data_IF_170753481509
#
_entry.id   IF_170753481509
#
_cell.length_a   1.000
_cell.length_b   1.000
_cell.length_c   1.000
_cell.angle_alpha   90.00
_cell.angle_beta   90.00
_cell.angle_gamma   90.00
#
_symmetry.space_group_name_H-M   'P 1'
#
loop_
_entity.id
_entity.type
_entity.pdbx_description
1 polymer ?
#
# COMPACT_ATOMS: atom_id res chain seq x y z
N UNK A 1 -35.43 13.23 9.50
CA UNK A 1 -35.46 11.98 9.41
C UNK A 1 -36.01 11.43 8.47
N UNK A 2 -37.01 12.14 7.42
CA UNK A 2 -37.46 11.05 6.44
C UNK A 2 -36.42 11.23 5.45
N UNK A 3 -35.25 11.80 4.67
CA UNK A 3 -34.17 11.51 4.19
C UNK A 3 -33.46 10.13 4.72
N UNK A 4 -33.27 9.50 5.99
CA UNK A 4 -32.61 8.72 6.35
C UNK A 4 -33.39 7.46 6.21
N UNK A 5 -34.70 7.19 5.89
CA UNK A 5 -35.87 6.34 5.56
C UNK A 5 -36.13 6.09 4.63
N UNK A 6 -35.96 7.14 3.60
CA UNK A 6 -36.09 7.18 2.37
C UNK A 6 -34.44 6.10 1.51
N UNK A 7 -33.74 6.54 2.22
CA UNK A 7 -32.45 5.70 1.29
C UNK A 7 -32.16 4.01 2.06
N UNK A 8 -32.59 4.07 3.46
CA UNK A 8 -32.81 2.67 3.91
C UNK A 8 -33.86 1.87 2.96
N UNK A 9 -34.59 2.12 2.61
CA UNK A 9 -36.03 1.67 1.69
C UNK A 9 -35.45 1.52 0.44
N UNK A 10 -34.53 2.54 -0.03
CA UNK A 10 -33.99 2.71 -1.38
C UNK A 10 -32.93 1.28 -1.25
N UNK A 11 -32.06 1.25 -0.46
CA UNK A 11 -31.41 -0.17 -0.19
C UNK A 11 -31.56 -1.40 -0.43
N UNK A 12 -32.85 -1.47 0.89
CA UNK A 12 -33.31 -2.70 0.82
C UNK A 12 -34.71 -3.07 -0.64
N UNK A 13 -35.12 -2.49 -1.29
CA UNK A 13 -35.41 -2.51 -2.75
C UNK A 13 -33.97 -3.32 -3.85
N UNK A 14 -33.05 -2.27 -3.57
CA UNK A 14 -31.97 -2.62 -4.53
C UNK A 14 -31.86 -4.24 -3.65
N UNK A 15 -31.47 -4.54 -2.44
CA UNK A 15 -31.12 -6.05 -1.71
C UNK A 15 -32.16 -6.77 -2.70
N UNK A 16 -33.60 -6.62 -2.55
CA UNK A 16 -34.53 -7.73 -3.01
C UNK A 16 -34.58 -7.94 -4.38
N UNK A 17 -33.96 -7.23 -5.51
CA UNK A 17 -33.93 -7.51 -6.84
C UNK A 17 -32.95 -8.25 -7.55
N UNK A 18 -32.01 -8.61 -6.69
CA UNK A 18 -30.87 -9.44 -6.74
C UNK A 18 -30.78 -10.74 -6.01
N UNK A 19 -32.14 -11.15 -5.24
CA UNK A 19 -32.72 -12.39 -4.90
C UNK A 19 -33.30 -13.36 -6.30
N UNK A 20 -34.03 -12.40 -6.83
CA UNK A 20 -35.23 -12.72 -7.71
C UNK A 20 -34.29 -13.20 -8.73
N UNK A 21 -33.36 -12.59 -9.14
CA UNK A 21 -32.59 -12.85 -10.70
C UNK A 21 -31.47 -14.33 -9.93
N UNK A 22 -31.02 -14.53 -8.85
CA UNK A 22 -30.31 -15.71 -8.45
C UNK A 22 -31.24 -16.93 -8.65
N UNK A 23 -32.47 -16.58 -8.54
CA UNK A 23 -33.21 -17.73 -8.02
C UNK A 23 -33.44 -18.47 -9.70
N UNK A 24 -33.79 -17.41 -10.94
CA UNK A 24 -34.22 -17.82 -12.04
C UNK A 24 -32.68 -18.46 -12.63
N UNK A 25 -31.50 -18.01 -12.59
CA UNK A 25 -30.20 -18.34 -12.98
C UNK A 25 -30.07 -19.67 -12.42
N UNK A 26 -30.35 -20.58 -10.99
CA UNK A 26 -30.18 -21.52 -10.31
C UNK A 26 -30.63 -22.51 -11.02
N UNK A 27 -32.40 -21.96 -11.86
CA UNK A 27 -33.23 -23.00 -12.35
C UNK A 27 -32.32 -23.08 -13.80
N UNK A 28 -31.86 -22.69 -14.59
CA UNK A 28 -31.06 -22.80 -16.12
C UNK A 28 -30.13 -23.60 -15.73
N UNK A 29 -29.24 -23.40 -14.68
CA UNK A 29 -27.92 -24.53 -14.23
C UNK A 29 -28.58 -25.65 -14.40
N UNK A 30 -29.80 -26.21 -13.44
CA UNK A 30 -29.91 -27.23 -13.46
C UNK A 30 -30.80 -27.73 -14.88
N UNK A 31 -31.28 -27.06 -15.79
CA UNK A 31 -31.82 -27.20 -16.85
C UNK A 31 -30.53 -27.68 -17.82
N UNK A 32 -29.57 -26.57 -17.95
CA UNK A 32 -28.09 -27.03 -19.13
C UNK A 32 -27.90 -28.18 -18.46
N UNK A 33 -27.62 -28.63 -16.81
CA UNK A 33 -27.32 -29.66 -16.65
C UNK A 33 -28.27 -31.15 -17.59
N UNK A 34 -29.70 -30.80 -17.15
CA UNK A 34 -30.46 -31.78 -17.62
C UNK A 34 -29.98 -31.98 -19.68
N UNK A 35 -29.90 -30.51 -20.20
CA UNK A 35 -29.99 -30.90 -21.74
C UNK A 35 -28.35 -31.29 -21.98
N UNK A 36 -26.97 -31.20 -21.50
CA UNK A 36 -26.20 -31.78 -21.26
C UNK A 36 -26.21 -33.25 -21.35
N UNK A 37 -26.77 -33.54 -20.07
CA UNK A 37 -27.34 -35.10 -19.83
C UNK A 37 -28.07 -35.95 -20.72
N UNK A 38 -28.90 -35.33 -21.85
CA UNK A 38 -29.57 -35.54 -23.05
C UNK A 38 -28.85 -35.47 -24.29
N UNK A 39 -27.72 -35.14 -24.17
CA UNK A 39 -26.77 -34.60 -25.73
C UNK A 39 -27.11 -33.50 -26.08
N UNK A 40 -28.10 -32.69 -25.88
CA UNK A 40 -28.33 -31.82 -26.62
C UNK A 40 -27.27 -30.73 -26.37
N UNK A 41 -25.78 -30.66 -26.27
CA UNK A 41 -24.95 -29.76 -25.89
C UNK A 41 -25.00 -28.43 -26.18
N UNK A 42 -25.41 -28.56 -27.80
CA UNK A 42 -25.22 -27.03 -28.23
C UNK A 42 -25.85 -25.98 -27.52
N UNK A 43 -27.18 -26.01 -27.07
CA UNK A 43 -27.89 -25.28 -26.39
C UNK A 43 -27.71 -24.96 -25.12
N UNK A 44 -26.85 -25.34 -24.45
CA UNK A 44 -26.24 -25.19 -22.84
C UNK A 44 -25.50 -23.75 -22.96
N UNK A 45 -24.10 -23.60 -24.09
CA UNK A 45 -23.97 -21.76 -23.78
C UNK A 45 -24.58 -21.19 -23.26
N UNK A 46 -25.66 -21.18 -24.91
CA UNK A 46 -26.68 -19.80 -25.42
C UNK A 46 -27.52 -19.53 -24.02
N UNK A 47 -28.24 -20.84 -23.26
CA UNK A 47 -29.04 -20.70 -21.81
C UNK A 47 -28.37 -20.01 -20.52
N UNK A 48 -27.29 -20.36 -20.96
CA UNK A 48 -26.15 -19.86 -19.51
C UNK A 48 -25.57 -18.27 -19.31
N UNK A 49 -25.77 -17.89 -20.70
CA UNK A 49 -24.58 -16.67 -20.57
C UNK A 49 -25.02 -15.46 -20.40
N UNK A 50 -26.50 -15.07 -20.06
CA UNK A 50 -26.86 -14.03 -19.19
C UNK A 50 -26.73 -14.08 -17.86
N UNK A 51 -26.76 -15.57 -17.47
CA UNK A 51 -26.36 -15.59 -16.10
C UNK A 51 -24.66 -15.58 -15.77
N UNK A 52 -23.97 -16.11 -16.38
CA UNK A 52 -22.47 -15.65 -15.85
C UNK A 52 -22.18 -14.10 -16.52
N UNK A 53 -23.11 -13.13 -16.87
CA UNK A 53 -22.97 -11.89 -16.72
C UNK A 53 -23.16 -11.27 -15.44
N UNK A 54 -24.42 -11.95 -14.96
CA UNK A 54 -24.71 -11.31 -13.21
C UNK A 54 -25.57 -12.36 -12.90
N UNK A 55 -25.66 -13.06 -11.75
CA UNK A 55 -27.06 -13.82 -10.85
C UNK A 55 -26.73 -14.76 -10.48
N UNK A 56 -25.51 -15.50 -10.66
CA UNK A 56 -24.89 -16.93 -10.22
C UNK A 56 -24.19 -16.27 -8.79
N UNK A 57 -24.34 -17.53 -8.46
CA UNK A 57 -23.58 -17.54 -6.74
C UNK A 57 -21.83 -17.77 -7.42
N UNK A 58 -20.83 -17.64 -7.01
CA UNK A 58 -19.65 -18.16 -7.45
C UNK A 58 -19.73 -20.16 -7.25
N UNK A 59 -20.29 -20.96 -6.54
CA UNK A 59 -20.24 -21.96 -6.68
C UNK A 59 -20.97 -22.38 -8.14
N UNK A 60 -22.05 -21.34 -8.64
CA UNK A 60 -22.99 -21.97 -9.54
C UNK A 60 -22.18 -21.31 -10.79
N UNK A 61 -21.63 -20.23 -10.68
CA UNK A 61 -20.71 -19.45 -11.57
C UNK A 61 -19.56 -20.36 -12.02
N UNK A 62 -18.85 -21.47 -11.14
CA UNK A 62 -17.50 -22.45 -11.36
C UNK A 62 -18.56 -23.57 -12.11
N UNK A 63 -19.73 -24.04 -11.95
CA UNK A 63 -20.34 -25.07 -12.19
C UNK A 63 -20.84 -24.84 -13.92
N UNK A 64 -21.41 -23.32 -13.65
CA UNK A 64 -21.43 -23.17 -15.53
C UNK A 64 -20.73 -22.99 -16.39
N UNK A 65 -19.49 -22.34 -15.83
CA UNK A 65 -18.00 -22.67 -16.72
C UNK A 65 -18.04 -23.81 -17.12
N UNK A 66 -17.58 -24.89 -16.09
CA UNK A 66 -17.73 -26.63 -16.37
C UNK A 66 -18.54 -27.16 -17.50
N UNK A 67 -19.80 -26.83 -17.08
CA UNK A 67 -20.65 -27.47 -18.09
C UNK A 67 -20.70 -26.87 -19.46
N UNK A 68 -20.58 -25.47 -19.35
CA UNK A 68 -20.17 -24.82 -21.25
C UNK A 68 -18.66 -25.43 -21.58
N UNK A 69 -17.87 -25.36 -21.08
CA UNK A 69 -16.84 -25.77 -21.48
C UNK A 69 -16.53 -27.60 -21.73
N UNK A 70 -17.16 -28.81 -21.49
CA UNK A 70 -17.73 -29.84 -21.46
C UNK A 70 -18.36 -29.48 -22.77
N UNK A 71 -19.23 -28.52 -22.87
CA UNK A 71 -20.17 -29.20 -24.18
C UNK A 71 -19.97 -28.73 -25.17
N UNK A 72 -18.52 -27.31 -24.92
CA UNK A 72 -17.73 -27.30 -26.51
C UNK A 72 -16.51 -28.38 -26.90
N UNK A 73 -15.82 -29.42 -25.65
CA UNK A 73 -14.80 -29.87 -25.85
C UNK A 73 -16.03 -31.38 -26.43
N UNK A 74 -17.24 -31.67 -26.19
CA UNK A 74 -17.91 -32.71 -26.71
C UNK A 74 -18.72 -32.65 -28.61
N UNK A 75 -18.60 -31.01 -29.08
CA UNK A 75 -18.76 -30.64 -30.23
C UNK A 75 -17.51 -30.36 -30.73
N UNK A 76 -16.42 -30.60 -30.72
CA UNK A 76 -15.06 -30.80 -31.11
C UNK A 76 -14.95 -29.13 -31.54
N UNK A 77 -15.36 -28.67 -30.46
CA UNK A 77 -14.85 -26.83 -30.62
C UNK A 77 -14.11 -26.19 -29.87
N UNK A 78 -12.76 -27.04 -29.78
CA UNK A 78 -11.84 -26.93 -28.87
C UNK A 78 -11.67 -25.31 -28.64
N UNK A 79 -11.43 -24.16 -30.10
CA UNK A 79 -11.10 -22.68 -29.66
C UNK A 79 -12.12 -22.51 -28.52
N UNK A 80 -13.28 -22.81 -28.72
CA UNK A 80 -14.44 -22.11 -27.99
C UNK A 80 -14.00 -22.45 -26.26
N UNK A 81 -13.90 -23.94 -26.30
CA UNK A 81 -13.67 -24.34 -25.13
C UNK A 81 -12.17 -24.14 -24.24
N UNK A 82 -11.53 -23.48 -25.21
CA UNK A 82 -9.77 -22.90 -24.64
C UNK A 82 -10.24 -21.11 -24.45
N UNK A 83 -11.37 -20.55 -25.17
CA UNK A 83 -11.66 -19.29 -24.64
C UNK A 83 -12.44 -19.13 -23.81
N UNK A 84 -13.49 -19.71 -23.47
CA UNK A 84 -13.78 -20.12 -22.21
C UNK A 84 -13.26 -20.33 -21.21
N UNK A 85 -12.59 -21.42 -21.05
CA UNK A 85 -11.19 -21.95 -19.95
C UNK A 85 -10.31 -20.34 -19.56
N UNK A 86 -9.90 -19.42 -20.33
CA UNK A 86 -9.21 -18.21 -20.15
C UNK A 86 -10.64 -17.49 -19.79
N UNK A 87 -11.58 -17.25 -20.14
CA UNK A 87 -12.50 -16.44 -19.13
C UNK A 87 -12.89 -16.67 -17.87
N UNK A 88 -12.83 -17.89 -17.62
CA UNK A 88 -13.31 -18.48 -16.38
C UNK A 88 -12.08 -18.27 -15.31
N UNK A 89 -10.78 -18.80 -15.71
CA UNK A 89 -9.38 -18.13 -15.10
C UNK A 89 -9.18 -16.17 -14.67
N UNK A 90 -9.56 -16.13 -15.91
CA UNK A 90 -9.44 -14.32 -15.92
C UNK A 90 -10.88 -13.97 -14.32
N UNK A 91 -11.69 -14.50 -14.34
CA UNK A 91 -13.00 -14.51 -13.28
C UNK A 91 -12.31 -14.97 -12.05
N UNK A 92 -11.76 -16.03 -11.97
CA UNK A 92 -11.19 -16.87 -10.99
C UNK A 92 -10.02 -17.13 -11.08
N UNK A 93 -8.75 -16.36 -10.99
CA UNK A 93 -7.58 -16.34 -11.26
C UNK A 93 -6.85 -17.73 -9.78
N UNK A 94 -7.72 -17.96 -8.66
CA UNK A 94 -7.39 -18.08 -7.43
C UNK A 94 -7.88 -19.85 -7.17
N UNK A 95 -8.46 -20.23 -8.41
CA UNK A 95 -9.65 -21.70 -8.19
C UNK A 95 -8.19 -22.78 -8.61
N UNK A 96 -8.53 -23.53 -7.35
CA UNK A 96 -8.03 -24.54 -7.09
C UNK A 96 -8.74 -26.13 -7.58
N UNK A 97 -8.20 -26.93 -8.63
CA UNK A 97 -9.18 -28.07 -8.33
C UNK A 97 -9.71 -28.70 -7.72
N UNK A 98 -10.83 -29.26 -7.48
CA UNK A 98 -11.50 -30.12 -6.58
C UNK A 98 -11.30 -31.61 -7.08
N UNK A 99 -11.67 -32.43 -6.11
CA UNK A 99 -11.85 -33.71 -6.12
C UNK A 99 -13.15 -34.05 -7.19
N UNK A 100 -13.95 -33.22 -7.48
CA UNK A 100 -15.64 -33.34 -7.56
C UNK A 100 -15.49 -32.87 -9.08
N UNK A 101 -13.95 -32.38 -9.80
CA UNK A 101 -14.12 -31.76 -10.71
C UNK A 101 -14.22 -32.52 -12.20
N UNK A 102 -14.65 -32.44 -13.43
CA UNK A 102 -14.74 -33.17 -14.22
C UNK A 102 -13.15 -33.71 -15.03
N UNK A 103 -12.97 -34.69 -15.76
CA UNK A 103 -12.21 -34.97 -15.77
C UNK A 103 -11.09 -33.97 -17.11
N UNK A 104 -12.21 -33.95 -18.60
CA UNK A 104 -12.50 -33.04 -19.06
C UNK A 104 -11.95 -31.77 -19.07
N UNK A 105 -12.66 -31.03 -17.92
CA UNK A 105 -12.30 -29.79 -17.41
C UNK A 105 -10.67 -29.97 -16.77
N UNK A 106 -10.46 -30.41 -16.00
CA UNK A 106 -8.99 -31.34 -14.95
C UNK A 106 -8.15 -30.76 -16.36
N UNK A 107 -8.20 -31.82 -17.56
CA UNK A 107 -7.15 -32.18 -18.60
C UNK A 107 -7.34 -30.16 -18.90
N UNK A 108 -8.31 -29.87 -19.53
CA UNK A 108 -8.16 -28.40 -20.50
C UNK A 108 -7.47 -27.63 -19.21
N UNK A 109 -7.82 -27.26 -17.87
CA UNK A 109 -7.37 -26.35 -16.91
C UNK A 109 -6.01 -26.62 -16.50
N UNK A 110 -5.56 -28.02 -16.72
CA UNK A 110 -4.08 -27.93 -16.84
C UNK A 110 -2.87 -27.34 -17.78
N UNK A 111 -3.21 -27.70 -19.19
CA UNK A 111 -2.74 -26.58 -20.07
C UNK A 111 -2.28 -24.71 -19.73
N UNK A 112 -2.96 -24.46 -18.98
CA UNK A 112 -2.82 -23.23 -18.22
C UNK A 112 -2.17 -23.16 -16.83
N UNK A 113 -1.85 -22.10 -17.09
CA UNK A 113 -1.64 -21.17 -15.53
C UNK A 113 -1.36 -20.01 -15.13
N UNK A 114 -1.94 -19.52 -14.19
CA UNK A 114 -2.54 -18.76 -13.68
C UNK A 114 -1.11 -17.67 -12.89
N UNK A 115 -0.59 -16.52 -12.91
CA UNK A 115 0.34 -15.86 -12.52
C UNK A 115 -0.40 -14.52 -11.85
N UNK A 116 0.16 -14.10 -10.92
CA UNK A 116 0.68 -12.86 -10.52
C UNK A 116 1.47 -11.77 -11.13
N UNK A 117 0.89 -10.96 -12.01
CA UNK A 117 1.65 -9.71 -13.09
C UNK A 117 2.15 -8.58 -12.32
N UNK A 118 1.36 -8.02 -11.92
CA UNK A 118 1.55 -6.88 -10.80
C UNK A 118 0.31 -6.96 -10.11
N UNK A 119 1.15 -6.25 -8.78
CA UNK A 119 0.60 -5.64 -7.49
C UNK A 119 0.72 -4.58 -7.42
N UNK A 120 -0.67 -3.89 -7.27
CA UNK A 120 -0.77 -2.30 -6.41
C UNK A 120 -1.05 -2.31 -5.50
N UNK A 121 -0.44 -1.24 -4.54
CA UNK A 121 -0.64 -1.19 -3.28
C UNK A 121 -0.89 0.11 -2.92
N UNK A 122 -1.67 0.48 -2.02
CA UNK A 122 -1.66 1.90 -1.37
C UNK A 122 -1.74 1.86 0.31
N UNK A 123 -0.52 2.63 0.98
CA UNK A 123 -0.67 2.75 2.16
C UNK A 123 -0.87 3.48 3.20
N UNK A 124 -0.83 3.66 4.57
CA UNK A 124 -1.25 5.19 5.37
C UNK A 124 -0.30 4.79 6.44
N UNK A 125 0.65 5.47 6.84
CA UNK A 125 1.28 5.45 7.97
C UNK A 125 1.63 6.87 9.10
N UNK A 126 2.27 6.75 9.71
CA UNK A 126 2.81 7.41 10.87
C UNK A 126 4.67 7.45 10.74
N UNK A 127 5.23 8.14 10.63
CA UNK A 127 6.46 8.53 10.99
C UNK A 127 6.95 9.25 12.73
N UNK A 128 7.48 8.27 13.51
CA UNK A 128 8.26 8.53 14.35
C UNK A 128 10.05 9.37 13.77
N UNK A 129 10.35 10.23 14.29
CA UNK A 129 11.68 10.56 13.80
C UNK A 129 12.68 10.68 14.44
N UNK A 130 13.71 10.65 14.62
CA UNK A 130 14.83 10.83 15.50
C UNK A 130 16.05 11.28 14.86
N UNK A 131 16.89 12.29 15.48
CA UNK A 131 17.83 13.18 14.79
C UNK A 131 19.48 12.42 15.22
N UNK A 132 20.22 12.11 14.11
CA UNK A 132 21.67 11.50 14.38
C UNK A 132 22.48 13.19 14.44
N UNK A 133 23.21 13.72 15.16
CA UNK A 133 23.99 14.86 15.20
C UNK A 133 25.41 13.76 14.96
N UNK A 134 25.91 14.53 13.93
CA UNK A 134 27.83 14.54 13.11
C UNK A 134 27.87 15.33 14.16
N UNK A 135 27.80 16.87 14.18
CA UNK A 135 28.85 17.26 14.93
C UNK A 135 27.98 19.00 15.67
N UNK A 136 27.91 18.80 16.61
CA UNK A 136 27.27 20.11 17.15
C UNK A 136 27.89 21.41 17.20
N UNK A 137 26.76 22.44 16.90
CA UNK A 137 27.37 24.03 16.62
C UNK A 137 26.57 25.04 17.48
N UNK A 138 27.24 25.57 18.10
CA UNK A 138 26.96 26.51 19.51
C UNK A 138 27.05 27.98 19.16
N UNK A 139 26.31 29.02 19.29
CA UNK A 139 26.53 30.22 19.20
C UNK A 139 27.49 30.97 20.36
N UNK A 140 27.71 30.25 21.57
CA UNK A 140 28.79 30.35 22.58
C UNK A 140 29.69 30.33 23.15
N UNK A 141 30.41 29.36 21.91
CA UNK A 141 31.77 28.57 21.73
C UNK A 141 31.77 27.66 22.98
N UNK A 142 30.64 27.12 23.32
CA UNK A 142 30.33 26.08 24.50
C UNK A 142 29.63 24.94 24.05
N UNK A 143 30.05 23.81 23.89
CA UNK A 143 28.96 22.98 23.48
C UNK A 143 27.62 22.47 24.45
N UNK A 144 26.94 23.40 24.43
CA UNK A 144 25.66 23.27 24.90
C UNK A 144 24.84 22.42 24.37
N UNK A 145 24.67 21.18 24.78
CA UNK A 145 24.35 20.09 24.20
C UNK A 145 22.58 20.11 24.09
N UNK A 146 22.15 20.15 22.52
CA UNK A 146 20.80 20.47 21.98
C UNK A 146 19.55 19.40 22.29
N UNK A 147 19.29 19.45 23.07
CA UNK A 147 17.82 18.57 23.53
C UNK A 147 16.98 17.94 22.41
N UNK A 148 17.31 17.09 21.44
CA UNK A 148 16.64 16.62 20.33
C UNK A 148 15.56 15.93 20.55
N UNK A 149 13.56 16.47 20.05
CA UNK A 149 12.67 15.58 20.79
C UNK A 149 11.81 15.38 19.07
N UNK A 150 11.10 14.84 19.52
CA UNK A 150 10.19 14.19 18.31
C UNK A 150 8.90 13.88 19.50
N UNK A 151 7.84 15.13 19.50
CA UNK A 151 7.08 15.56 20.14
C UNK A 151 5.98 15.02 18.87
N UNK A 152 5.77 15.12 17.83
CA UNK A 152 4.48 14.45 17.44
C UNK A 152 4.91 13.42 16.33
N UNK A 153 3.56 12.35 16.06
CA UNK A 153 4.08 11.80 15.13
C UNK A 153 3.39 12.31 13.77
N UNK A 154 4.19 12.41 12.79
CA UNK A 154 4.13 12.44 11.81
C UNK A 154 3.02 11.72 10.46
N UNK A 155 2.57 12.21 9.54
CA UNK A 155 1.94 11.42 8.82
C UNK A 155 2.35 11.09 7.59
N UNK A 156 2.44 9.67 6.62
CA UNK A 156 2.78 9.21 5.30
C UNK A 156 1.79 8.22 4.88
N UNK A 157 1.61 8.48 3.93
CA UNK A 157 1.08 7.76 2.54
C UNK A 157 1.82 7.25 1.51
N UNK A 158 1.53 6.44 0.88
CA UNK A 158 2.27 5.84 -0.44
C UNK A 158 1.13 4.62 -0.78
N UNK A 159 1.75 4.82 -2.47
CA UNK A 159 1.41 4.07 -3.22
C UNK A 159 2.66 3.40 -4.23
N UNK A 160 2.60 1.68 -4.70
CA UNK A 160 3.51 1.09 -4.29
C UNK A 160 3.34 -0.29 -5.96
N UNK A 161 4.21 -0.12 -7.07
CA UNK A 161 3.55 -1.30 -7.81
C UNK A 161 4.61 -2.29 -7.81
N UNK A 162 4.26 -3.34 -7.33
CA UNK A 162 5.22 -4.81 -7.10
C UNK A 162 4.82 -5.19 -8.14
N UNK A 163 6.08 -6.56 -8.15
CA UNK A 163 6.21 -7.70 -9.34
C UNK A 163 6.49 -8.80 -8.29
N UNK A 164 6.37 -9.80 -8.37
CA UNK A 164 6.35 -11.31 -8.22
C UNK A 164 7.85 -11.93 -8.69
N UNK A 165 8.50 -12.51 -7.97
CA UNK A 165 9.96 -13.13 -8.69
C UNK A 165 10.27 -14.18 -7.64
N UNK A 166 9.59 -15.38 -8.32
CA UNK A 166 9.14 -17.09 -7.67
C UNK A 166 8.02 -16.54 -6.57
N UNK A 167 7.95 -17.46 -5.63
CA UNK A 167 7.60 -17.60 -5.11
C UNK A 167 7.87 -16.71 -3.51
N UNK A 168 8.94 -16.63 -2.93
CA UNK A 168 9.36 -15.92 -2.05
C UNK A 168 9.93 -14.35 -2.42
N UNK A 169 10.10 -13.69 -3.74
CA UNK A 169 10.63 -12.28 -3.93
C UNK A 169 9.49 -11.55 -4.72
N UNK A 170 9.59 -10.31 -4.25
CA UNK A 170 8.98 -9.22 -4.60
C UNK A 170 9.69 -8.08 -4.72
N UNK A 171 9.59 -7.49 -6.10
CA UNK A 171 10.19 -6.29 -5.85
C UNK A 171 9.47 -5.03 -6.21
N UNK A 172 9.33 -4.10 -5.52
CA UNK A 172 8.22 -2.87 -5.44
C UNK A 172 9.22 -1.69 -5.64
N UNK A 173 8.45 -0.60 -6.55
CA UNK A 173 8.57 0.81 -6.75
C UNK A 173 7.47 1.57 -6.52
N UNK A 174 7.40 2.59 -5.84
CA UNK A 174 6.32 3.52 -5.71
C UNK A 174 6.95 4.57 -5.48
N UNK A 175 5.63 5.78 -5.01
CA UNK A 175 5.35 7.00 -4.77
C UNK A 175 5.28 7.50 -3.38
N UNK A 176 5.89 7.82 -2.25
CA UNK A 176 5.56 8.20 -0.58
C UNK A 176 5.60 10.09 -0.65
N UNK A 177 4.18 10.00 0.06
CA UNK A 177 4.80 11.30 1.01
C UNK A 177 4.87 11.08 1.88
N UNK A 178 5.46 11.78 2.97
CA UNK A 178 6.44 11.66 3.84
C UNK A 178 6.51 13.10 4.75
N UNK A 179 5.51 13.27 6.08
CA UNK A 179 5.76 14.22 6.75
C UNK A 179 7.11 13.73 7.65
N UNK A 180 7.73 14.93 8.01
CA UNK A 180 8.78 14.66 8.74
C UNK A 180 9.03 15.94 10.21
N UNK A 181 8.70 15.29 11.57
CA UNK A 181 8.42 16.53 12.88
C UNK A 181 9.43 16.08 13.62
N UNK A 182 10.11 17.37 13.74
CA UNK A 182 11.13 17.39 15.02
C UNK A 182 11.59 18.05 15.65
N UNK A 183 12.14 18.48 16.81
CA UNK A 183 12.13 19.79 17.41
C UNK A 183 13.72 19.57 17.77
N UNK A 184 14.32 20.85 18.53
CA UNK A 184 14.94 20.64 19.38
C UNK A 184 14.92 21.84 20.56
N UNK A 185 15.72 21.87 21.81
CA UNK A 185 15.59 22.61 22.61
C UNK A 185 17.57 23.04 23.22
N UNK A 186 17.54 24.26 22.77
CA UNK A 186 18.84 25.19 22.90
C UNK A 186 18.91 25.86 24.35
N UNK A 187 19.68 25.71 25.64
CA UNK A 187 19.81 26.51 26.51
C UNK A 187 20.61 27.61 25.98
N UNK A 188 19.99 28.94 25.94
CA UNK A 188 20.50 29.90 25.74
C UNK A 188 20.80 30.73 26.52
N UNK A 189 22.23 31.12 27.59
CA UNK A 189 22.67 31.43 28.67
C UNK A 189 21.97 30.86 30.15
N UNK A 190 22.24 30.78 31.34
CA UNK A 190 21.70 30.10 32.17
C UNK A 190 20.08 30.48 32.72
N UNK A 191 19.31 30.91 31.71
CA UNK A 191 18.21 31.91 32.09
C UNK A 191 17.42 32.00 30.86
N UNK A 192 17.71 31.75 29.58
CA UNK A 192 16.69 31.08 28.53
C UNK A 192 16.72 29.82 27.42
N UNK A 193 16.02 29.05 27.35
CA UNK A 193 15.96 28.27 26.57
C UNK A 193 15.39 28.79 25.20
N UNK A 194 15.94 27.96 23.90
CA UNK A 194 15.27 28.38 22.76
C UNK A 194 14.93 27.38 22.27
N UNK A 195 13.99 27.19 21.59
CA UNK A 195 12.65 25.84 21.35
C UNK A 195 12.52 25.91 19.62
N UNK A 196 12.62 25.11 18.97
CA UNK A 196 12.75 24.79 18.06
C UNK A 196 12.45 23.72 16.91
N UNK A 197 10.80 23.78 16.42
CA UNK A 197 10.17 22.87 15.77
C UNK A 197 10.48 22.79 14.73
N UNK A 198 10.58 22.21 13.79
CA UNK A 198 10.77 22.07 12.40
C UNK A 198 9.71 20.61 11.65
N UNK A 199 9.44 21.14 10.85
CA UNK A 199 7.83 20.06 10.21
C UNK A 199 8.59 20.25 8.40
N UNK A 200 9.12 18.89 7.69
CA UNK A 200 9.35 18.74 6.36
C UNK A 200 8.67 18.22 5.51
N UNK A 201 8.14 18.55 4.85
CA UNK A 201 7.26 17.96 3.50
C UNK A 201 8.36 17.15 2.75
N UNK A 202 8.10 16.18 2.72
CA UNK A 202 8.95 15.35 1.10
C UNK A 202 8.20 14.45 0.70
N UNK A 203 8.87 14.42 -1.04
CA UNK A 203 8.08 13.21 -1.71
C UNK A 203 9.04 12.19 -2.14
N UNK A 204 9.02 11.04 -1.57
CA UNK A 204 10.07 10.10 -1.93
C UNK A 204 9.67 9.10 -2.97
N UNK A 205 10.82 8.46 -3.70
CA UNK A 205 10.77 7.18 -5.00
C UNK A 205 11.25 6.41 -3.85
N UNK A 206 10.98 5.09 -3.29
CA UNK A 206 11.00 4.05 -3.38
C UNK A 206 11.13 2.93 -3.90
N UNK A 207 12.48 2.07 -3.85
CA UNK A 207 12.76 1.11 -4.40
C UNK A 207 13.05 -0.21 -3.60
N UNK A 208 12.14 -0.76 -3.20
CA UNK A 208 12.51 -2.08 -2.04
C UNK A 208 12.26 -3.62 -3.09
N UNK A 209 12.90 -4.26 -2.20
CA UNK A 209 13.10 -5.82 -2.54
C UNK A 209 12.11 -6.38 -0.83
N UNK A 210 11.44 -7.25 -1.61
CA UNK A 210 10.77 -8.10 -0.50
C UNK A 210 11.18 -9.86 -0.46
N UNK A 211 11.37 -10.47 1.03
CA UNK A 211 11.56 -11.50 0.91
C UNK A 211 10.27 -12.07 1.90
N UNK A 212 10.09 -13.35 1.61
CA UNK A 212 9.26 -13.90 1.69
C UNK A 212 9.26 -15.40 2.98
N UNK A 213 9.95 -15.33 3.74
CA UNK A 213 10.81 -16.75 4.29
C UNK A 213 9.53 -17.95 4.65
N UNK A 214 8.27 -17.86 5.00
CA UNK A 214 7.31 -18.82 5.16
C UNK A 214 6.37 -17.91 4.74
N UNK A 215 5.14 -19.31 4.64
CA UNK A 215 3.26 -18.94 4.50
C UNK A 215 2.39 -19.34 5.34
N UNK A 216 1.77 -18.74 6.17
CA UNK A 216 0.74 -19.62 7.17
C UNK A 216 -0.45 -19.12 6.94
N UNK A 217 -1.18 -20.19 6.70
CA UNK A 217 -2.75 -19.99 6.88
C UNK A 217 -3.10 -18.82 6.96
N UNK A 218 -2.68 -18.42 5.32
CA UNK A 218 -2.45 -16.57 4.71
C UNK A 218 -2.20 -15.55 5.01
N UNK A 219 -1.17 -15.70 6.59
CA UNK A 219 -0.28 -14.73 6.63
C UNK A 219 0.98 -14.79 6.25
N UNK A 220 1.36 -14.47 5.90
CA UNK A 220 2.82 -14.31 5.48
C UNK A 220 3.68 -12.90 5.95
N UNK A 221 4.65 -13.17 6.45
CA UNK A 221 5.63 -12.23 7.62
C UNK A 221 6.73 -12.22 6.48
N UNK A 222 7.55 -11.14 6.10
CA UNK A 222 8.28 -10.56 5.33
C UNK A 222 9.43 -9.40 5.85
N UNK A 223 10.73 -9.68 4.98
CA UNK A 223 11.46 -8.98 5.53
C UNK A 223 11.90 -7.79 4.38
N UNK A 224 11.59 -6.38 4.61
CA UNK A 224 12.27 -5.64 3.54
C UNK A 224 13.41 -4.67 3.36
N UNK A 225 14.31 -4.86 2.10
CA UNK A 225 15.27 -4.06 1.96
C UNK A 225 15.36 -2.95 0.52
N UNK A 226 16.04 -1.91 0.85
CA UNK A 226 15.40 -0.61 -0.24
C UNK A 226 16.37 0.59 -0.30
N UNK A 227 16.10 1.12 -0.62
CA UNK A 227 16.75 2.39 -1.13
C UNK A 227 15.38 3.58 -1.46
N UNK A 228 15.60 4.76 -1.32
CA UNK A 228 14.67 5.69 -1.76
C UNK A 228 15.43 6.98 -2.06
N UNK A 229 14.96 7.62 -3.68
CA UNK A 229 15.20 9.28 -3.41
C UNK A 229 14.03 10.52 -2.62
N UNK A 230 14.26 10.81 -1.55
CA UNK A 230 13.68 11.85 -0.74
C UNK A 230 14.01 13.23 -1.35
N UNK A 231 12.63 13.87 -1.85
CA UNK A 231 12.88 15.04 -2.15
C UNK A 231 12.41 16.03 -1.14
N UNK A 232 12.92 17.17 -0.82
CA UNK A 232 12.38 18.13 0.36
C UNK A 232 11.90 19.03 -0.02
N UNK A 233 10.22 19.15 -0.22
CA UNK A 233 9.21 19.86 -1.03
C UNK A 233 8.87 20.95 -0.08
N UNK A 234 9.35 21.12 1.15
CA UNK A 234 8.70 21.89 1.91
C UNK A 234 9.39 21.78 3.32
N UNK A 235 9.63 22.73 3.99
CA UNK A 235 10.89 22.87 5.45
C UNK A 235 9.93 24.71 5.86
N UNK A 236 9.37 23.74 6.55
CA UNK A 236 8.71 25.08 8.05
C UNK A 236 9.12 25.14 9.04
N UNK A 237 9.45 26.06 10.01
CA UNK A 237 10.26 26.02 10.83
C UNK A 237 10.03 27.65 11.85
N UNK A 238 9.73 27.57 13.20
CA UNK A 238 9.51 28.33 14.26
C UNK A 238 10.93 28.37 15.13
N UNK A 239 11.02 29.55 15.90
CA UNK A 239 11.69 29.40 17.14
C UNK A 239 10.74 30.34 18.62
N UNK A 240 10.89 29.87 19.49
CA UNK A 240 10.41 30.01 20.71
C UNK A 240 11.36 30.30 22.15
N UNK A 241 11.15 31.46 22.66
CA UNK A 241 12.51 31.53 23.47
C UNK A 241 11.73 31.88 24.87
N UNK A 242 11.73 30.99 25.67
CA UNK A 242 11.51 30.94 27.25
C UNK A 242 12.26 31.83 27.91
N UNK A 243 12.24 32.79 28.49
CA UNK A 243 13.16 33.71 30.04
C UNK A 243 12.62 32.85 31.00
N UNK A 244 13.32 31.94 31.82
CA UNK A 244 13.49 31.37 33.15
C UNK A 244 13.52 32.17 34.32
N UNK A 245 13.74 33.37 33.89
CA UNK A 245 13.85 34.05 35.09
C UNK A 245 12.56 34.79 36.04
N UNK A 246 12.12 34.16 37.14
CA UNK A 246 10.98 34.16 37.62
C UNK A 246 10.13 35.27 38.16
N UNK A 247 10.61 36.28 37.32
CA UNK A 247 9.74 37.85 37.73
C UNK A 247 9.22 38.13 35.93
N UNK A 248 9.42 37.57 34.37
CA UNK A 248 8.76 37.69 33.73
C UNK A 248 8.92 36.96 32.36
N UNK A 249 8.11 36.06 32.74
CA UNK A 249 8.50 35.17 31.73
C UNK A 249 7.33 35.47 30.41
N UNK A 250 7.78 35.95 29.72
CA UNK A 250 7.38 36.45 28.47
C UNK A 250 8.27 35.64 27.47
N UNK A 251 7.24 34.39 26.97
CA UNK A 251 7.59 33.55 25.96
C UNK A 251 7.40 34.60 24.72
N UNK A 252 8.56 34.32 24.23
CA UNK A 252 8.84 35.10 22.04
C UNK A 252 8.47 33.96 21.38
N UNK A 253 7.59 34.08 20.40
CA UNK A 253 7.17 33.22 19.59
C UNK A 253 7.32 33.67 18.34
N UNK A 254 8.76 33.37 17.35
CA UNK A 254 8.47 33.98 16.10
C UNK A 254 7.24 33.23 14.90
N UNK A 255 7.12 33.76 14.34
CA UNK A 255 6.41 33.30 12.87
C UNK A 255 7.12 32.01 12.45
N UNK A 256 6.13 31.53 11.33
CA UNK A 256 6.63 30.09 10.74
C UNK A 256 7.25 30.97 9.83
N UNK A 257 8.75 30.35 9.25
CA UNK A 257 9.39 30.65 8.50
C UNK A 257 9.76 29.44 7.39
N UNK A 258 9.87 29.71 5.99
CA UNK A 258 10.27 28.81 5.00
C UNK A 258 11.46 28.38 4.88
N UNK A 259 11.93 27.37 5.25
CA UNK A 259 13.49 26.85 5.32
C UNK A 259 13.84 26.24 4.39
N UNK A 260 13.04 25.94 3.94
CA UNK A 260 13.03 24.77 2.18
C UNK A 260 14.37 24.93 1.76
N UNK A 261 14.97 26.53 1.11
CA UNK A 261 16.06 26.42 0.97
C UNK A 261 17.49 26.11 1.66
N UNK A 262 17.32 25.99 2.91
CA UNK A 262 18.45 25.97 3.85
C UNK A 262 18.53 24.58 4.11
N UNK A 263 18.09 23.20 3.50
CA UNK A 263 17.73 21.71 3.51
C UNK A 263 18.12 21.63 1.92
N UNK A 264 18.91 19.78 2.32
CA UNK A 264 18.97 19.24 0.94
C UNK A 264 17.76 19.28 0.23
N UNK A 265 17.85 19.16 -1.30
CA UNK A 265 16.62 19.34 -2.14
C UNK A 265 16.31 17.74 -2.04
N UNK A 266 17.40 17.76 -2.59
CA UNK A 266 17.39 15.17 -2.41
C UNK A 266 18.34 14.81 -1.48
N UNK A 267 17.81 13.76 -0.59
CA UNK A 267 18.17 12.96 0.57
C UNK A 267 18.20 11.40 -0.71
N UNK A 268 19.08 10.80 -1.04
CA UNK A 268 19.18 9.24 -0.94
C UNK A 268 18.97 8.84 0.72
N UNK A 269 17.75 7.85 1.09
CA UNK A 269 17.59 7.14 2.07
C UNK A 269 17.48 5.66 1.51
N UNK A 270 18.34 5.24 3.09
CA UNK A 270 18.09 3.44 3.07
C UNK A 270 16.83 2.94 3.89
N UNK A 271 16.53 1.91 3.31
CA UNK A 271 15.00 1.53 4.17
C UNK A 271 15.17 -0.37 4.48
N UNK A 272 15.05 -0.16 5.36
CA UNK A 272 14.85 -1.79 5.84
C UNK A 272 14.00 -1.96 7.00
N UNK A 273 12.93 -2.97 6.33
CA UNK A 273 11.53 -3.14 7.00
C UNK A 273 11.25 -4.84 7.32
N UNK A 274 10.33 -5.11 8.12
CA UNK A 274 9.71 -6.10 8.68
C UNK A 274 8.10 -6.05 8.38
N UNK A 275 7.54 -6.49 7.98
CA UNK A 275 6.10 -6.78 8.00
C UNK A 275 5.34 -8.00 7.62
N UNK A 276 3.85 -8.08 7.63
CA UNK A 276 2.83 -9.03 7.86
C UNK A 276 2.31 -8.77 6.79
N UNK A 277 1.63 -10.05 5.86
CA UNK A 277 0.19 -9.85 4.76
C UNK A 277 -0.43 -10.69 5.04
N UNK A 278 -1.82 -10.23 5.40
CA UNK A 278 -3.09 -11.47 5.50
C UNK A 278 -3.23 -11.42 4.24
N UNK A 279 -3.77 -12.61 3.58
CA UNK A 279 -4.22 -12.97 1.79
C UNK A 279 -5.54 -12.73 2.21
N UNK A 280 -6.21 -12.57 0.96
CA UNK A 280 -7.45 -12.11 0.96
C UNK A 280 -7.50 -12.34 -0.46
N UNK A 281 -9.13 -12.98 -1.10
CA UNK A 281 -9.06 -12.79 -2.99
C UNK A 281 -8.58 -11.90 -3.45
N UNK A 282 -7.55 -12.13 -4.47
CA UNK A 282 -7.38 -11.09 -5.31
C UNK A 282 -6.52 -10.32 -4.81
N UNK A 283 -6.58 -10.08 -3.49
CA UNK A 283 -5.52 -8.99 -2.76
C UNK A 283 -5.26 -9.18 -1.13
N UNK A 284 -4.29 -8.65 -0.38
CA UNK A 284 -4.00 -8.52 1.01
C UNK A 284 -3.80 -7.04 1.63
N UNK A 285 -4.44 -7.30 2.65
CA UNK A 285 -3.60 -6.17 3.74
C UNK A 285 -2.68 -6.33 4.02
N UNK A 286 -1.66 -5.59 4.39
CA UNK A 286 -0.34 -5.59 4.99
C UNK A 286 -0.49 -4.62 6.60
N UNK A 287 0.79 -4.90 7.15
CA UNK A 287 1.65 -4.23 8.55
C UNK A 287 2.71 -3.89 8.38
N UNK A 288 3.66 -2.73 7.72
CA UNK A 288 4.97 -2.58 8.06
C UNK A 288 5.50 -1.61 8.61
N UNK A 289 6.93 -2.09 9.72
CA UNK A 289 7.18 -1.60 10.27
C UNK A 289 8.65 -0.97 9.35
N UNK A 290 9.10 -0.27 8.88
CA UNK A 290 10.68 -0.10 8.48
C UNK A 290 10.90 1.59 8.93
N UNK A 291 12.64 1.11 8.81
CA UNK A 291 13.37 2.00 9.43
C UNK A 291 13.83 2.79 8.27
N UNK A 292 13.91 4.09 8.13
CA UNK A 292 14.58 5.08 7.30
C UNK A 292 15.83 5.79 7.52
N UNK A 293 16.67 5.73 6.90
CA UNK A 293 17.92 6.24 7.55
C UNK A 293 17.91 7.19 6.36
N UNK A 294 18.69 8.50 6.73
CA UNK A 294 19.11 9.55 5.81
C UNK A 294 20.66 9.61 6.10
N UNK A 295 21.21 9.99 4.79
CA UNK A 295 22.44 9.51 3.80
C UNK A 295 23.23 10.79 4.43
N UNK A 296 22.79 11.84 4.57
CA UNK A 296 23.50 13.19 4.31
C UNK A 296 23.15 13.92 5.17
N UNK A 297 24.43 14.84 5.32
CA UNK A 297 24.24 16.22 6.35
C UNK A 297 22.76 16.73 5.77
N UNK A 298 21.93 17.08 6.87
CA UNK A 298 20.78 18.30 6.47
C UNK A 298 21.48 19.71 6.34
N UNK A 299 22.17 19.62 7.53
CA UNK A 299 22.69 21.24 7.43
C UNK A 299 23.36 21.55 5.76
N UNK A 300 23.43 22.85 5.58
CA UNK A 300 23.98 23.60 4.06
C UNK A 300 24.26 24.89 4.25
N UNK A 301 25.62 24.84 4.44
CA UNK A 301 26.67 26.13 4.42
C UNK A 301 26.15 27.01 3.88
N UNK A 302 27.13 28.26 4.34
CA UNK A 302 26.30 29.10 3.75
C UNK A 302 25.22 30.13 3.59
N UNK A 303 24.53 29.46 3.83
CA UNK A 303 23.11 30.27 4.14
C UNK A 303 23.22 31.43 4.85
N UNK A 304 22.90 32.71 5.17
CA UNK A 304 22.32 33.40 6.29
C UNK A 304 21.25 33.22 6.75
N UNK A 305 21.13 33.70 8.27
CA UNK A 305 19.61 33.52 8.83
C UNK A 305 19.34 34.50 8.42
N UNK A 306 19.02 35.22 7.72
CA UNK A 306 17.75 36.63 7.36
C UNK A 306 17.05 37.03 8.29
N UNK A 307 16.85 36.17 9.03
CA UNK A 307 15.97 36.38 10.33
C UNK A 307 16.44 36.82 11.62
N UNK A 308 15.52 37.88 12.24
CA UNK A 308 15.70 38.17 13.62
C UNK A 308 15.70 36.89 14.87
N UNK A 309 14.44 36.02 14.16
CA UNK A 309 14.27 35.05 14.83
C UNK A 309 15.26 34.02 15.04
N UNK A 310 15.87 33.87 14.27
CA UNK A 310 16.96 32.47 14.06
C UNK A 310 18.24 32.96 14.52
N UNK A 311 18.44 34.36 15.10
CA UNK A 311 19.96 35.08 15.29
C UNK A 311 20.65 33.95 16.48
N UNK A 312 19.49 33.63 17.68
CA UNK A 312 19.80 32.89 18.66
C UNK A 312 19.87 31.76 18.43
N UNK A 313 19.82 30.99 17.24
CA UNK A 313 20.06 29.45 16.98
C UNK A 313 20.70 28.98 15.98
N UNK A 314 21.60 28.17 16.05
CA UNK A 314 22.60 27.89 15.24
C UNK A 314 22.12 26.29 15.09
N UNK A 315 21.93 25.93 13.18
CA UNK A 315 21.57 24.23 13.24
C UNK A 315 22.86 23.51 13.41
N UNK A 316 22.87 22.34 13.33
CA UNK A 316 23.89 21.13 14.19
C UNK A 316 23.75 20.83 12.68
N UNK A 317 24.77 20.09 12.25
CA UNK A 317 25.12 19.11 11.46
C UNK A 317 24.75 17.83 11.88
N UNK A 318 23.64 17.61 11.19
CA UNK A 318 22.63 16.54 11.70
C UNK A 318 21.86 15.37 10.33
N UNK A 319 21.69 14.02 10.75
CA UNK A 319 20.72 13.49 9.76
C UNK A 319 19.56 13.15 9.90
N UNK A 320 18.41 12.94 9.40
CA UNK A 320 17.12 12.47 9.79
C UNK A 320 17.07 10.98 9.75
N UNK A 321 16.44 10.48 10.30
CA UNK A 321 16.05 9.07 10.84
C UNK A 321 14.66 8.67 10.81
N UNK A 322 13.71 7.83 10.72
CA UNK A 322 12.27 8.02 10.69
C UNK A 322 12.01 6.60 11.01
N UNK A 323 11.35 6.04 11.84
CA UNK A 323 10.63 4.61 11.89
C UNK A 323 9.42 4.94 11.73
N UNK A 324 9.02 4.10 10.54
CA UNK A 324 7.57 4.25 9.94
C UNK A 324 6.91 3.28 10.00
N UNK A 325 5.57 3.51 10.64
CA UNK A 325 4.64 2.30 10.62
C UNK A 325 3.51 2.32 9.67
N UNK A 326 2.69 1.39 9.33
CA UNK A 326 2.45 1.11 7.96
C UNK A 326 1.00 0.56 7.73
N UNK A 327 -0.02 0.39 7.46
CA UNK A 327 -0.96 -0.27 7.20
C UNK A 327 -1.81 0.17 5.58
N UNK A 328 -1.77 -1.16 4.86
CA UNK A 328 -1.76 -1.11 3.76
C UNK A 328 -2.41 -1.71 2.67
N UNK A 329 -3.23 -1.99 2.06
CA UNK A 329 -4.13 -2.78 1.29
C UNK A 329 -3.01 -2.84 -0.21
N UNK A 330 -3.19 -4.13 -1.09
CA UNK A 330 -2.34 -4.57 -2.12
C UNK A 330 -4.35 -5.51 -2.89
N UNK A 331 -3.98 -4.73 -4.28
CA UNK A 331 -4.77 -5.91 -5.31
C UNK A 331 -3.94 -6.89 -6.16
N UNK A 332 -4.19 -7.78 -6.66
CA UNK A 332 -3.10 -8.41 -7.86
C UNK A 332 -3.92 -8.37 -8.81
N UNK A 333 -3.32 -8.05 -9.72
CA UNK A 333 -3.35 -8.48 -10.93
C UNK A 333 -2.93 -10.25 -11.46
N UNK A 334 -3.94 -10.70 -11.93
CA UNK A 334 -3.32 -11.87 -12.56
C UNK A 334 -3.39 -11.94 -13.90
N UNK A 335 -2.79 -12.99 -14.42
CA UNK A 335 -2.99 -13.35 -15.97
C UNK A 335 -2.72 -14.88 -16.21
N UNK A 336 -3.77 -15.38 -16.80
CA UNK A 336 -3.90 -16.34 -17.28
C UNK A 336 -3.09 -16.82 -18.42
N UNK A 337 -2.29 -18.00 -18.71
CA UNK A 337 -1.24 -18.26 -19.82
C UNK A 337 -1.37 -19.60 -20.40
N UNK A 338 -1.46 -19.66 -21.50
CA UNK A 338 -1.00 -21.36 -21.83
C UNK A 338 0.18 -21.97 -21.06
N UNK A 339 0.37 -23.12 -21.00
CA UNK A 339 1.65 -23.27 -20.13
C UNK A 339 2.73 -23.39 -21.74
N UNK A 340 3.80 -23.66 -22.00
CA UNK A 340 5.10 -23.66 -23.00
C UNK A 340 5.15 -25.40 -22.59
N UNK A 341 4.85 -26.21 -23.47
CA UNK A 341 5.15 -27.33 -23.67
C UNK A 341 6.52 -27.23 -23.81
N UNK A 342 7.19 -27.98 -22.46
CA UNK A 342 8.60 -28.11 -22.56
C UNK A 342 9.19 -29.04 -23.29
#
# INVERSE_FOLDING_TARGET
MFKARLITLLLFFAACGQFLVAQDCAVKLRDAENLFNAGLVEQVPELLAACLESGFTKAEEHSAYQIIIRSYLYEDKIDMAEATMLEFLRKNPEYKLSPTDNADFVYLFNKYEVKPVVQLSANIGTNYTFISVIEENSTSGNPLSKDYGNETFSIAAGLEAKISFGEHFEFGAGIDYSQVTFSYKEPFLDFSEAYYPETQIRLEIPLRGYYYPLSFSGFSPYVSLGAAASFNVSTLASVSANNTDANNIIPHTGPDEDRTDSRHFLEPIIIGGIGCKYKLPRSYIFIDISARMGTLNQYKEGLPTNSEWFYYSTDDQFRINNLRFSLGYTYIFYKPSRKEEL
#
